data_IF_702116995402
#
_entry.id   IF_702116995402
#
_cell.length_a   1.000
_cell.length_b   1.000
_cell.length_c   1.000
_cell.angle_alpha   90.00
_cell.angle_beta   90.00
_cell.angle_gamma   90.00
#
_symmetry.space_group_name_H-M   'P 1'
#
loop_
_entity.id
_entity.type
_entity.pdbx_description
1 polymer ?
#
# COMPACT_ATOMS: atom_id res chain seq x y z
N UNK A 1 -11.00 -15.81 -14.84
CA UNK A 1 -9.91 -15.22 -13.89
C UNK A 1 -10.43 -14.11 -13.63
N UNK A 2 -10.88 -13.21 -12.43
CA UNK A 2 -11.10 -12.06 -12.64
C UNK A 2 -10.04 -10.95 -12.08
N UNK A 3 -9.71 -10.46 -13.01
CA UNK A 3 -8.68 -9.32 -12.85
C UNK A 3 -8.98 -8.36 -12.37
N UNK A 4 -8.84 -7.78 -11.70
CA UNK A 4 -8.64 -6.41 -10.68
C UNK A 4 -9.25 -5.14 -12.10
N UNK A 5 -9.87 -4.63 -12.01
CA UNK A 5 -9.97 -3.06 -12.65
C UNK A 5 -9.83 -1.65 -12.03
N UNK A 6 -9.10 -0.96 -12.58
CA UNK A 6 -8.68 0.25 -12.24
C UNK A 6 -9.48 1.31 -13.00
N UNK A 7 -10.50 2.26 -12.39
CA UNK A 7 -11.43 3.12 -12.85
C UNK A 7 -10.53 4.06 -13.17
N UNK A 8 -11.00 5.48 -13.71
CA UNK A 8 -10.64 6.95 -14.36
C UNK A 8 -10.15 7.43 -12.60
N UNK A 9 -10.57 7.28 -11.78
CA UNK A 9 -10.14 7.91 -10.52
C UNK A 9 -9.23 7.18 -9.71
N UNK A 10 -8.38 6.57 -10.45
CA UNK A 10 -7.09 5.62 -10.00
C UNK A 10 -7.83 4.28 -8.40
N UNK A 11 -8.89 4.03 -8.82
CA UNK A 11 -9.65 3.50 -7.60
C UNK A 11 -9.90 2.09 -7.82
N UNK A 12 -9.05 0.78 -7.60
CA UNK A 12 -9.70 -0.67 -7.67
C UNK A 12 -10.86 -0.93 -7.13
N UNK A 13 -11.74 -1.73 -8.77
CA UNK A 13 -13.05 -1.94 -7.99
C UNK A 13 -13.23 -3.50 -7.68
N UNK A 14 -13.81 -3.56 -6.94
CA UNK A 14 -13.71 -4.61 -5.41
C UNK A 14 -12.97 -4.78 -4.22
N UNK A 15 -11.76 -3.73 -4.65
CA UNK A 15 -11.03 -3.57 -3.28
C UNK A 15 -11.98 -2.47 -2.23
N UNK A 16 -11.31 -2.52 -1.05
CA UNK A 16 -12.15 -2.04 0.51
C UNK A 16 -11.23 -0.32 0.42
N UNK A 17 -12.40 0.90 0.16
CA UNK A 17 -12.21 1.71 0.09
C UNK A 17 -11.66 2.27 1.55
N UNK A 18 -10.62 2.85 2.09
CA UNK A 18 -10.61 3.48 3.38
C UNK A 18 -9.76 4.56 2.92
N UNK A 19 -10.23 6.22 2.79
CA UNK A 19 -9.77 6.97 2.48
C UNK A 19 -8.29 7.84 3.64
N UNK A 20 -7.79 7.53 3.23
CA UNK A 20 -6.14 8.15 4.13
C UNK A 20 -6.42 9.02 3.61
N UNK A 21 -5.48 10.43 4.88
CA UNK A 21 -5.60 11.93 4.66
C UNK A 21 -3.86 12.06 3.94
N UNK A 22 -3.13 10.90 4.49
CA UNK A 22 -1.57 10.75 4.11
C UNK A 22 -1.11 10.61 2.36
N UNK A 23 -1.40 11.41 1.97
CA UNK A 23 -1.30 11.71 0.08
C UNK A 23 -1.07 13.07 -0.17
N UNK A 24 -0.53 12.98 -1.44
CA UNK A 24 -0.34 14.59 -1.90
C UNK A 24 -0.60 14.36 -3.74
N UNK A 25 -0.70 15.25 -4.44
CA UNK A 25 -0.52 15.52 -5.48
C UNK A 25 0.77 14.85 -6.41
N UNK A 26 0.90 13.70 -7.49
CA UNK A 26 1.79 13.65 -8.31
C UNK A 26 2.15 14.89 -9.48
N UNK A 27 3.62 14.98 -9.52
CA UNK A 27 3.72 16.43 -10.23
C UNK A 27 3.20 15.85 -12.12
N UNK A 28 2.80 14.29 -12.53
CA UNK A 28 2.55 13.68 -13.22
C UNK A 28 2.00 12.34 -12.83
N UNK A 29 0.79 11.97 -14.06
CA UNK A 29 0.00 10.76 -13.83
C UNK A 29 0.44 9.97 -14.50
N UNK A 30 0.99 10.34 -15.64
CA UNK A 30 1.42 9.75 -16.92
C UNK A 30 2.85 8.95 -16.78
N UNK A 31 3.33 9.01 -15.40
CA UNK A 31 4.82 8.08 -14.96
C UNK A 31 4.56 7.86 -13.66
N UNK A 32 3.45 6.80 -13.70
CA UNK A 32 3.53 5.85 -12.52
C UNK A 32 3.99 4.33 -13.25
N UNK A 33 5.31 4.19 -12.74
CA UNK A 33 6.07 3.43 -13.73
C UNK A 33 6.68 2.43 -12.86
N UNK A 34 6.65 2.32 -11.64
CA UNK A 34 7.30 1.53 -10.59
C UNK A 34 6.18 0.86 -9.47
N UNK A 35 6.03 -0.39 -9.31
CA UNK A 35 5.71 -0.81 -7.90
C UNK A 35 6.38 -1.31 -7.01
N UNK A 36 6.22 -0.69 -5.57
CA UNK A 36 6.94 -1.26 -4.69
C UNK A 36 6.73 -1.91 -3.73
N UNK A 37 6.97 -3.65 -3.63
CA UNK A 37 6.03 -4.65 -2.64
C UNK A 37 6.81 -4.15 -1.13
N UNK A 38 6.16 -3.93 -0.31
CA UNK A 38 6.39 -4.04 1.24
C UNK A 38 5.50 -5.04 1.90
N UNK A 39 6.27 -5.33 3.56
CA UNK A 39 5.24 -5.91 4.35
C UNK A 39 5.33 -4.88 5.66
N UNK A 40 4.40 -5.39 6.31
CA UNK A 40 3.88 -4.55 7.57
C UNK A 40 3.32 -5.48 8.55
N UNK A 41 3.19 -5.52 9.79
CA UNK A 41 2.36 -6.16 10.59
C UNK A 41 2.23 -5.13 11.57
N UNK A 42 1.17 -4.98 12.63
CA UNK A 42 1.01 -4.26 13.25
C UNK A 42 -0.14 -4.21 14.62
N UNK A 43 0.56 -4.76 15.73
CA UNK A 43 1.66 -4.86 16.37
C UNK A 43 2.81 -5.69 16.00
N UNK A 44 4.14 -5.57 15.63
CA UNK A 44 5.13 -6.52 15.08
C UNK A 44 4.56 -7.86 14.77
N UNK A 45 4.30 -8.62 14.02
CA UNK A 45 4.08 -10.30 13.87
C UNK A 45 2.54 -10.77 14.71
N UNK A 46 1.99 -9.55 14.61
CA UNK A 46 0.51 -9.65 14.67
C UNK A 46 -0.36 -9.55 13.84
N UNK A 47 -1.56 -10.31 13.07
CA UNK A 47 -2.38 -10.04 11.98
C UNK A 47 -3.42 -9.78 12.32
N UNK A 48 -4.27 -9.05 11.27
CA UNK A 48 -5.86 -9.00 11.29
C UNK A 48 -6.72 -7.99 12.20
N UNK A 49 -5.50 -7.19 12.97
CA UNK A 49 -6.33 -6.07 14.09
C UNK A 49 -6.07 -4.69 12.62
N UNK A 50 -6.61 -3.80 13.41
CA UNK A 50 -6.58 -2.32 13.15
C UNK A 50 -5.51 -1.53 12.99
N UNK A 51 -4.27 -2.03 13.42
CA UNK A 51 -3.29 -1.06 13.55
C UNK A 51 -2.52 -0.28 12.42
N UNK A 52 -2.66 -1.04 11.18
CA UNK A 52 -2.21 -0.56 9.77
C UNK A 52 -3.24 0.02 9.27
N UNK A 53 -4.06 0.12 9.22
CA UNK A 53 -5.17 1.18 8.64
C UNK A 53 -5.82 2.12 10.01
N UNK A 54 -5.44 2.27 11.50
CA UNK A 54 -5.44 3.19 11.98
C UNK A 54 -3.74 3.95 11.95
N UNK A 55 -2.45 3.32 11.44
CA UNK A 55 -1.43 4.12 10.99
C UNK A 55 -1.62 4.76 9.45
N UNK A 56 -2.26 4.20 9.09
CA UNK A 56 -2.66 4.66 7.06
C UNK A 56 -3.44 6.10 7.66
N UNK A 57 -3.95 6.18 8.33
CA UNK A 57 -4.80 7.03 8.53
C UNK A 57 -4.77 8.08 9.86
N UNK A 58 -3.60 8.22 10.19
CA UNK A 58 -3.68 8.84 11.00
C UNK A 58 -4.12 9.11 12.49
N UNK A 59 -4.69 7.30 13.11
CA UNK A 59 -5.57 6.98 14.22
C UNK A 59 -5.05 6.17 14.94
N UNK A 60 -3.68 6.10 14.67
CA UNK A 60 -2.96 4.79 15.92
C UNK A 60 -3.23 5.49 17.04
N UNK A 61 -3.95 4.62 17.93
CA UNK A 61 -3.98 4.80 19.56
C UNK A 61 -2.88 4.33 20.49
N UNK A 62 -1.71 5.06 20.87
CA UNK A 62 0.17 4.96 21.34
C UNK A 62 -0.52 4.35 22.56
N UNK A 63 -1.52 4.27 23.51
CA UNK A 63 -1.50 3.63 24.31
C UNK A 63 -2.06 2.21 24.46
N UNK A 64 -2.36 1.65 23.21
CA UNK A 64 -2.66 0.41 22.86
C UNK A 64 -1.70 -0.60 22.77
N UNK A 65 -0.73 -0.05 22.49
CA UNK A 65 0.41 -1.01 22.55
C UNK A 65 1.91 -0.39 22.44
N UNK A 66 2.88 -0.73 23.26
CA UNK A 66 4.44 0.06 23.42
C UNK A 66 4.94 0.43 21.66
N UNK A 67 4.65 -0.55 21.11
CA UNK A 67 5.33 -0.36 19.29
C UNK A 67 4.62 0.66 19.16
N UNK A 68 2.77 1.05 19.26
CA UNK A 68 2.27 2.23 18.62
C UNK A 68 2.63 3.74 19.22
N UNK A 69 2.90 3.97 20.46
CA UNK A 69 3.79 5.16 20.97
C UNK A 69 4.54 5.40 20.24
N UNK A 70 5.82 4.21 19.48
CA UNK A 70 6.93 4.99 19.21
C UNK A 70 6.56 5.43 17.87
N UNK A 71 5.86 5.31 17.02
CA UNK A 71 5.18 4.95 15.48
C UNK A 71 3.96 6.30 15.08
N UNK A 72 2.70 6.83 16.25
CA UNK A 72 1.22 6.90 16.35
C UNK A 72 1.52 8.42 15.79
N UNK A 73 2.91 9.07 15.19
CA UNK A 73 2.90 10.77 15.20
C UNK A 73 3.78 10.63 13.66
N UNK A 74 3.48 9.17 12.92
CA UNK A 74 4.30 8.89 11.60
C UNK A 74 3.43 8.97 10.92
N UNK A 75 3.46 10.23 9.94
CA UNK A 75 2.94 10.34 8.47
C UNK A 75 2.99 9.89 7.46
N UNK A 76 2.99 8.73 7.19
CA UNK A 76 2.91 7.41 6.02
C UNK A 76 1.60 6.69 5.56
N UNK A 77 1.48 5.97 4.65
CA UNK A 77 0.26 6.13 3.47
C UNK A 77 1.27 4.59 2.74
N UNK A 78 0.48 3.74 1.98
CA UNK A 78 0.68 2.75 0.73
C UNK A 78 -1.01 3.07 -0.17
N UNK A 79 -0.94 2.69 -1.06
CA UNK A 79 -2.01 2.68 -1.90
C UNK A 79 -2.94 1.73 -1.49
N UNK A 80 -2.31 0.22 -1.40
CA UNK A 80 -2.45 -0.85 -1.12
C UNK A 80 -2.34 -1.64 0.47
N UNK A 81 -3.18 -2.04 1.05
CA UNK A 81 -2.96 -3.77 1.61
C UNK A 81 -3.70 -4.70 1.15
N UNK A 82 -2.62 -5.93 1.37
CA UNK A 82 -3.41 -7.29 1.38
C UNK A 82 -3.38 -8.24 2.20
N UNK A 83 -4.28 -8.32 3.19
CA UNK A 83 -4.64 -8.98 4.46
C UNK A 83 -4.25 -10.65 4.07
N UNK A 84 -3.59 -11.22 5.40
CA UNK A 84 -3.41 -12.36 5.19
C UNK A 84 -4.34 -13.41 4.42
N UNK A 85 -5.78 -12.96 4.98
CA UNK A 85 -6.79 -13.64 3.91
C UNK A 85 -7.18 -13.46 2.54
N UNK A 86 -6.54 -12.23 1.99
CA UNK A 86 -6.25 -11.97 0.44
C UNK A 86 -7.72 -10.48 0.05
N UNK A 87 -8.13 -10.04 1.67
CA UNK A 87 -8.63 -9.08 1.43
C UNK A 87 -7.73 -7.94 0.97
N UNK A 88 -7.92 -7.47 0.10
CA UNK A 88 -7.34 -6.24 -0.56
C UNK A 88 -8.55 -4.57 -0.40
N UNK A 89 -7.08 -3.87 0.57
CA UNK A 89 -7.88 -2.47 0.84
C UNK A 89 -6.79 -1.65 0.33
N UNK A 90 -7.75 -0.42 0.06
CA UNK A 90 -7.20 0.72 -1.23
C UNK A 90 -7.12 1.70 -0.17
N UNK A 91 -6.23 2.84 0.23
CA UNK A 91 -6.50 3.82 0.76
C UNK A 91 -5.69 5.41 -0.02
N UNK A 92 -5.35 5.13 -0.90
CA UNK A 92 -5.14 6.51 -1.76
C UNK A 92 -4.85 6.11 -3.30
N UNK A 93 -5.82 6.64 -4.50
CA UNK A 93 -6.09 6.62 -5.43
C UNK A 93 -4.44 6.76 -5.75
N UNK A 94 -4.07 5.51 -7.36
CA UNK A 94 -3.37 5.24 -7.98
C UNK A 94 -2.79 6.60 -8.66
N UNK A 95 -3.30 7.68 -8.50
CA UNK A 95 -3.02 8.41 -9.18
C UNK A 95 -2.58 9.98 -8.38
N UNK A 96 -2.56 9.94 -7.09
CA UNK A 96 -1.84 10.69 -5.88
C UNK A 96 -0.88 9.68 -5.48
N UNK A 97 0.01 10.77 -5.07
CA UNK A 97 1.43 10.07 -4.55
C UNK A 97 0.95 9.36 -2.96
N UNK A 98 1.04 8.33 -2.65
CA UNK A 98 1.21 7.74 -1.12
C UNK A 98 2.69 7.79 -0.80
N UNK A 99 2.50 7.84 1.17
CA UNK A 99 3.90 7.99 1.07
C UNK A 99 4.51 6.87 2.29
N UNK A 100 5.02 6.13 0.93
CA UNK A 100 5.87 4.61 1.33
C UNK A 100 6.50 4.36 1.53
N UNK A 101 7.86 5.35 0.38
CA UNK A 101 8.79 4.71 0.05
C UNK A 101 10.31 5.29 0.76
N UNK A 102 9.53 6.48 1.21
CA UNK A 102 10.82 7.11 2.18
C UNK A 102 12.23 7.77 1.05
N UNK A 103 12.69 7.87 1.91
CA UNK A 103 14.59 8.11 1.14
C UNK A 103 14.89 7.05 0.25
N UNK A 104 14.67 6.92 -1.22
CA UNK A 104 14.70 6.02 -2.32
C UNK A 104 15.10 6.24 -3.41
N UNK A 105 16.21 5.58 -4.09
CA UNK A 105 16.60 5.30 -5.38
C UNK A 105 15.91 4.06 -6.43
N UNK A 106 15.81 4.59 -7.83
CA UNK A 106 15.91 3.31 -8.43
C UNK A 106 16.02 3.98 -9.58
N UNK A 107 17.17 2.67 -10.48
CA UNK A 107 17.58 2.99 -11.66
C UNK A 107 18.30 4.49 -11.39
N UNK A 108 19.14 4.49 -10.60
CA UNK A 108 18.89 6.60 -10.50
C UNK A 108 18.16 7.17 -10.59
N UNK A 109 17.19 6.91 -10.45
CA UNK A 109 16.18 8.03 -10.02
C UNK A 109 15.48 8.44 -8.21
N UNK A 110 15.70 8.89 -7.68
CA UNK A 110 15.35 9.50 -6.64
C UNK A 110 14.03 9.46 -5.85
N UNK A 111 13.17 9.40 -4.70
CA UNK A 111 12.23 9.33 -4.51
C UNK A 111 10.95 9.10 -5.11
N UNK A 112 11.00 7.49 -5.02
CA UNK A 112 10.16 6.58 -5.45
C UNK A 112 9.22 6.97 -5.20
N UNK A 113 8.47 7.42 -4.38
CA UNK A 113 6.70 7.71 -3.87
C UNK A 113 6.00 8.50 -5.10
N UNK A 114 7.43 9.57 -6.26
CA UNK A 114 6.56 10.06 -7.28
C UNK A 114 6.27 9.57 -8.60
N UNK A 115 6.61 8.31 -8.49
CA UNK A 115 6.32 7.53 -9.94
C UNK A 115 6.10 6.07 -9.43
N UNK A 116 6.04 5.36 -8.14
CA UNK A 116 5.75 4.50 -7.83
C UNK A 116 3.81 4.09 -6.87
N UNK A 117 3.68 2.92 -7.55
CA UNK A 117 2.76 2.34 -6.26
C UNK A 117 3.24 1.61 -5.13
N UNK A 118 3.36 1.83 -3.99
CA UNK A 118 3.14 1.24 -2.92
C UNK A 118 2.20 0.29 -2.79
N UNK A 119 2.20 -1.09 -2.29
CA UNK A 119 1.50 -2.53 -1.84
C UNK A 119 2.35 -3.18 -0.47
N UNK A 120 1.14 -2.99 0.33
CA UNK A 120 1.69 -3.57 1.71
C UNK A 120 0.94 -5.43 1.89
N UNK A 121 1.96 -5.69 1.81
CA UNK A 121 1.63 -7.48 2.09
C UNK A 121 1.07 -7.22 4.07
N UNK A 122 0.07 -7.73 4.98
CA UNK A 122 0.23 -8.15 5.92
C UNK A 122 0.94 -8.87 6.46
N UNK A 123 2.11 -8.88 7.10
CA UNK A 123 3.08 -10.34 7.04
C UNK A 123 4.76 -9.56 7.83
N UNK A 124 5.12 -10.65 7.67
CA UNK A 124 6.83 -10.08 8.06
C UNK A 124 7.85 -11.10 7.16
N UNK A 125 9.31 -10.69 7.65
CA UNK A 125 10.49 -11.09 6.67
C UNK A 125 10.71 -12.69 7.14
N UNK A 126 9.75 -12.96 8.42
CA UNK A 126 10.42 -14.12 8.79
C UNK A 126 9.42 -15.44 8.64
N UNK A 127 8.30 -14.94 7.76
CA UNK A 127 7.11 -16.03 7.66
C UNK A 127 7.04 -16.14 6.40
N UNK A 128 6.32 -17.34 5.80
CA UNK A 128 5.85 -17.10 4.84
C UNK A 128 4.26 -16.50 4.45
N UNK A 129 4.29 -15.47 3.28
CA UNK A 129 2.85 -14.71 2.74
C UNK A 129 1.94 -16.34 2.35
N UNK A 130 0.76 -16.07 2.73
CA UNK A 130 -0.33 -16.74 2.56
C UNK A 130 -0.22 -17.01 0.67
N UNK A 131 -0.75 -18.21 0.36
CA UNK A 131 -0.60 -18.48 -1.02
C UNK A 131 -2.20 -17.60 -2.20
N UNK A 132 -3.43 -16.78 -0.86
CA UNK A 132 -3.98 -16.12 -1.53
C UNK A 132 -3.87 -14.45 -1.64
N UNK A 133 -2.40 -14.38 -0.69
CA UNK A 133 -2.02 -12.76 -0.86
C UNK A 133 -1.50 -12.89 -2.21
N UNK A 134 -0.83 -14.11 -2.55
CA UNK A 134 0.35 -13.86 -3.88
C UNK A 134 -0.76 -13.76 -5.35
N UNK A 135 -1.89 -14.69 -4.36
CA UNK A 135 -2.62 -14.62 -6.01
C UNK A 135 -3.55 -13.19 -5.77
N UNK A 136 -3.58 -12.43 -5.30
CA UNK A 136 -4.39 -11.17 -4.94
C UNK A 136 -3.29 -10.13 -5.29
N UNK A 137 -2.46 -10.45 -5.18
CA UNK A 137 -0.90 -9.13 -5.74
C UNK A 137 -0.46 -9.52 -6.95
N UNK A 138 -0.82 -10.87 -7.79
CA UNK A 138 -0.46 -11.07 -8.92
C UNK A 138 -1.79 -10.64 -10.09
N UNK A 139 -3.10 -10.61 -9.29
CA UNK A 139 -4.04 -10.08 -9.78
C UNK A 139 -4.34 -8.23 -9.93
N UNK A 140 -3.64 -7.76 -8.69
CA UNK A 140 -3.68 -5.86 -8.60
C UNK A 140 -2.14 -5.71 -9.84
N UNK A 141 -1.41 -6.47 -9.40
CA UNK A 141 -0.34 -6.35 -10.59
C UNK A 141 -0.23 -6.15 -11.84
N UNK A 142 -1.42 -7.01 -12.49
CA UNK A 142 -1.78 -7.45 -13.83
C UNK A 142 -2.88 -6.29 -14.17
N UNK A 143 -3.17 -5.69 -13.14
CA UNK A 143 -4.49 -4.48 -13.81
C UNK A 143 -3.73 -2.73 -13.49
N UNK A 144 -2.49 -2.92 -13.25
CA UNK A 144 -1.43 -2.01 -12.50
C UNK A 144 -0.47 -2.11 -13.79
N UNK A 145 -0.15 -3.19 -14.39
CA UNK A 145 0.73 -3.23 -15.28
C UNK A 145 -0.58 -2.70 -16.78
N UNK A 146 -1.46 -3.32 -16.65
CA UNK A 146 -2.49 -2.77 -17.97
C UNK A 146 -3.12 -1.82 -18.27
N UNK A 147 -2.81 -0.72 -16.73
CA UNK A 147 -3.59 0.54 -16.58
C UNK A 147 -2.15 1.46 -16.84
N UNK A 148 -1.28 1.61 -16.01
CA UNK A 148 0.27 2.01 -15.70
C UNK A 148 1.17 1.85 -16.80
N UNK A 149 2.06 2.26 -17.19
CA UNK A 149 3.63 1.65 -17.65
C UNK A 149 4.23 1.47 -16.81
N UNK A 150 4.14 0.38 -16.10
CA UNK A 150 5.03 0.02 -14.77
C UNK A 150 5.52 -0.87 -15.74
N UNK A 151 7.28 -0.78 -15.32
CA UNK A 151 8.50 -1.61 -15.95
C UNK A 151 8.96 -2.90 -15.33
#
# INVERSE_FOLDING_TARGET
>A
MNCYNINQAGLVTGAQWIASPNFDARATTADISLIVIHNISLPPKQYGGDGIIQLFTNQLNPDEHPYYAQIHTQKVSSHFLIRRDGTLIQFVSCLARAWHAGVSNWQGRERCNDFSVGIELEGCDFEAFEDIQYQTLNQLIAALKKTYPIQ
#
